data_IF_488879952312
#
_entry.id   IF_488879952312
#
_cell.length_a   1.000
_cell.length_b   1.000
_cell.length_c   1.000
_cell.angle_alpha   90.00
_cell.angle_beta   90.00
_cell.angle_gamma   90.00
#
_symmetry.space_group_name_H-M   'P 1'
#
loop_
_entity.id
_entity.type
_entity.pdbx_description
1 polymer ?
#
# COMPACT_ATOMS: atom_id res chain seq x y z
N UNK A 1 -8.46 -47.13 27.29
CA UNK A 1 -9.13 -45.98 26.41
C UNK A 1 -8.28 -44.54 26.01
N UNK A 2 -8.29 -44.80 24.59
CA UNK A 2 -7.11 -44.30 23.59
C UNK A 2 -7.28 -42.99 23.32
N UNK A 3 -6.91 -42.07 23.98
CA UNK A 3 -7.03 -40.22 23.61
C UNK A 3 -6.11 -40.35 22.20
N UNK A 4 -6.89 -39.75 21.37
CA UNK A 4 -6.58 -39.76 19.76
C UNK A 4 -6.14 -38.27 19.95
N UNK A 5 -4.73 -38.10 19.45
CA UNK A 5 -4.02 -36.85 19.68
C UNK A 5 -4.69 -36.62 18.19
N UNK A 6 -5.42 -35.57 17.83
CA UNK A 6 -6.18 -34.81 16.79
C UNK A 6 -4.08 -33.80 16.47
N UNK A 7 -3.84 -34.04 15.72
CA UNK A 7 -2.45 -33.00 15.71
C UNK A 7 -3.02 -32.21 14.77
N UNK A 8 -3.51 -31.00 15.55
CA UNK A 8 -3.86 -30.09 14.62
C UNK A 8 -3.08 -29.41 13.91
N UNK A 9 -2.99 -29.83 12.36
CA UNK A 9 -2.02 -29.10 11.44
C UNK A 9 -1.97 -27.92 11.29
N UNK A 10 -0.42 -27.79 12.03
CA UNK A 10 -0.17 -26.51 12.20
C UNK A 10 0.06 -26.30 10.12
N UNK A 11 -0.69 -24.99 9.70
CA UNK A 11 -0.79 -24.10 8.66
C UNK A 11 0.55 -23.90 8.82
N UNK A 12 1.47 -24.44 7.58
CA UNK A 12 2.79 -24.19 7.04
C UNK A 12 2.59 -22.45 6.68
N UNK A 13 3.18 -22.08 6.86
CA UNK A 13 3.48 -20.50 6.87
C UNK A 13 3.22 -20.57 4.97
N UNK A 14 4.11 -21.57 4.26
CA UNK A 14 3.77 -21.44 2.79
C UNK A 14 3.06 -21.70 2.54
N UNK A 15 2.14 -22.48 2.91
CA UNK A 15 0.30 -22.79 2.80
C UNK A 15 -0.52 -21.28 2.62
N UNK A 16 -0.09 -20.16 3.34
CA UNK A 16 -0.73 -19.14 3.58
C UNK A 16 -0.24 -17.97 2.76
N UNK A 17 1.37 -18.18 2.69
CA UNK A 17 2.25 -17.09 1.32
C UNK A 17 1.48 -16.62 0.00
N UNK A 18 1.05 -18.42 -0.63
CA UNK A 18 0.89 -18.98 -2.01
C UNK A 18 -0.67 -17.91 -2.43
N UNK A 19 -1.91 -18.47 -1.20
CA UNK A 19 -2.91 -18.03 -1.80
C UNK A 19 -2.84 -15.80 -1.16
N UNK A 20 -1.96 -15.74 -0.02
CA UNK A 20 -1.98 -14.29 -0.27
C UNK A 20 -1.40 -13.58 -1.37
N UNK A 21 -0.24 -14.32 -2.34
CA UNK A 21 0.52 -13.72 -3.02
C UNK A 21 -0.80 -13.84 -4.24
N UNK A 22 -1.38 -14.34 -4.55
CA UNK A 22 -2.41 -14.55 -5.62
C UNK A 22 -3.71 -13.55 -5.25
N UNK A 23 -3.77 -13.70 -4.24
CA UNK A 23 -4.78 -12.42 -3.92
C UNK A 23 -4.31 -11.04 -4.21
N UNK A 24 -3.30 -10.86 -3.48
CA UNK A 24 -2.33 -9.53 -3.87
C UNK A 24 -2.35 -9.15 -5.64
N UNK A 25 -1.32 -10.01 -5.79
CA UNK A 25 -1.39 -9.66 -7.52
C UNK A 25 -2.88 -9.62 -8.20
N UNK A 26 -4.18 -10.24 -7.72
CA UNK A 26 -5.52 -9.77 -8.24
C UNK A 26 -5.83 -8.36 -8.09
N UNK A 27 -5.51 -7.91 -6.95
CA UNK A 27 -6.01 -6.52 -6.19
C UNK A 27 -5.09 -5.53 -6.69
N UNK A 28 -3.80 -5.87 -6.82
CA UNK A 28 -2.96 -4.85 -7.26
C UNK A 28 -2.93 -4.55 -9.33
N UNK A 29 -3.29 -5.62 -9.48
CA UNK A 29 -3.54 -5.94 -11.05
C UNK A 29 -4.47 -4.22 -11.84
N UNK A 30 -5.69 -3.95 -11.38
CA UNK A 30 -6.05 -2.77 -11.89
C UNK A 30 -5.50 -1.68 -11.96
N UNK A 31 -4.66 -1.56 -10.83
CA UNK A 31 -3.78 -0.41 -10.69
C UNK A 31 -2.67 -0.25 -11.68
N UNK A 32 -2.46 -1.36 -12.09
CA UNK A 32 -1.11 -1.72 -13.48
C UNK A 32 -1.93 -1.37 -14.75
N UNK A 33 -2.92 -1.81 -14.65
CA UNK A 33 -3.58 -1.98 -15.69
C UNK A 33 -4.10 -1.00 -16.78
N UNK A 34 -3.86 0.00 -15.77
CA UNK A 34 -4.48 1.61 -16.52
C UNK A 34 -2.99 2.86 -16.46
N UNK A 35 -2.89 3.81 -16.86
CA UNK A 35 -2.30 5.11 -17.23
C UNK A 35 -2.00 5.47 -15.68
N UNK A 36 -3.30 5.86 -15.33
CA UNK A 36 -3.10 6.82 -13.52
C UNK A 36 -4.70 6.08 -13.20
N UNK A 37 -4.74 5.68 -11.68
CA UNK A 37 -5.48 4.94 -11.08
C UNK A 37 -6.25 6.49 -10.57
N UNK A 38 -7.88 6.30 -11.15
CA UNK A 38 -8.84 7.20 -11.34
C UNK A 38 -8.91 7.51 -9.64
N UNK A 39 -8.45 8.50 -8.78
CA UNK A 39 -8.08 8.57 -7.39
C UNK A 39 -8.62 10.20 -7.23
N UNK A 40 -9.64 10.30 -6.70
CA UNK A 40 -9.68 12.01 -6.93
C UNK A 40 -8.28 13.02 -6.30
N UNK A 41 -7.77 12.51 -5.38
CA UNK A 41 -6.41 13.48 -5.09
C UNK A 41 -4.99 12.74 -5.67
N UNK A 42 -4.97 11.81 -6.23
CA UNK A 42 -4.13 11.19 -7.06
C UNK A 42 -3.04 12.29 -8.00
N UNK A 43 -3.64 13.08 -8.94
CA UNK A 43 -3.04 13.76 -9.81
C UNK A 43 -2.44 15.22 -9.32
N UNK A 44 -2.71 15.23 -7.48
CA UNK A 44 -1.60 15.97 -7.24
C UNK A 44 -1.05 15.65 -6.14
N UNK A 45 -0.96 14.17 -5.49
CA UNK A 45 0.29 13.92 -4.43
C UNK A 45 1.30 13.63 -6.45
N UNK A 46 0.85 13.19 -7.34
CA UNK A 46 1.89 13.25 -8.27
C UNK A 46 2.75 14.26 -9.04
N UNK A 47 1.90 15.27 -9.25
CA UNK A 47 1.97 16.73 -9.33
C UNK A 47 3.45 16.95 -8.41
N UNK A 48 3.03 16.77 -6.59
CA UNK A 48 3.69 17.10 -5.65
C UNK A 48 5.06 16.15 -6.05
N UNK A 49 5.49 14.80 -5.94
CA UNK A 49 5.95 14.51 -6.20
C UNK A 49 7.15 14.94 -7.57
N UNK A 50 6.46 14.97 -8.47
CA UNK A 50 7.26 15.26 -9.80
C UNK A 50 8.41 16.63 -9.66
N UNK A 51 7.41 17.51 -8.70
CA UNK A 51 8.05 18.91 -8.17
C UNK A 51 9.57 18.87 -7.64
N UNK A 52 8.75 17.63 -6.59
CA UNK A 52 10.08 17.30 -5.41
C UNK A 52 11.35 16.63 -6.32
N UNK A 53 10.84 16.03 -7.18
CA UNK A 53 11.46 14.92 -7.93
C UNK A 53 12.50 15.70 -9.00
N UNK A 54 12.39 16.88 -9.44
CA UNK A 54 12.74 17.73 -10.03
C UNK A 54 13.00 19.33 -9.90
N UNK A 55 13.88 19.34 -8.56
CA UNK A 55 13.63 20.81 -8.12
C UNK A 55 14.72 21.79 -9.36
N UNK A 56 15.33 21.52 -9.91
CA UNK A 56 16.18 21.96 -10.86
C UNK A 56 15.33 22.82 -12.38
N UNK A 57 14.24 22.12 -12.60
CA UNK A 57 13.49 22.03 -14.01
C UNK A 57 13.40 23.54 -14.07
N UNK A 58 13.49 23.90 -15.70
CA UNK A 58 13.65 25.23 -15.57
C UNK A 58 12.69 26.15 -15.31
N UNK A 59 11.23 25.92 -15.28
CA UNK A 59 9.90 26.44 -15.71
C UNK A 59 9.46 26.31 -14.00
N UNK A 60 9.82 24.88 -13.61
CA UNK A 60 9.00 24.58 -12.25
C UNK A 60 9.56 25.69 -11.00
N UNK A 61 10.75 25.74 -11.01
CA UNK A 61 11.75 26.45 -10.18
C UNK A 61 11.62 27.91 -10.33
N UNK A 62 10.90 28.32 -11.22
CA UNK A 62 10.69 30.28 -11.02
C UNK A 62 9.13 29.99 -10.24
N UNK A 63 8.33 29.17 -9.83
CA UNK A 63 6.66 29.02 -9.39
C UNK A 63 7.22 28.00 -8.22
N UNK A 64 7.93 27.22 -7.38
CA UNK A 64 7.91 26.49 -6.40
C UNK A 64 9.21 26.36 -5.95
N UNK A 65 9.19 26.39 -4.57
CA UNK A 65 10.69 26.62 -3.45
C UNK A 65 10.42 25.07 -2.85
N UNK A 66 10.79 24.15 -2.50
CA UNK A 66 10.88 22.87 -1.80
C UNK A 66 11.45 22.95 -0.33
N UNK A 67 10.64 23.17 0.36
CA UNK A 67 10.86 22.95 1.40
C UNK A 67 10.92 22.00 2.63
N UNK A 68 11.38 21.33 3.08
CA UNK A 68 11.48 19.91 3.79
C UNK A 68 11.25 20.31 5.55
N UNK A 69 10.51 19.43 5.72
CA UNK A 69 9.84 19.88 7.44
C UNK A 69 9.42 18.63 7.35
N UNK A 70 9.25 18.73 8.97
CA UNK A 70 8.67 17.56 9.68
C UNK A 70 6.88 17.80 9.99
N UNK A 71 6.08 17.64 9.12
CA UNK A 71 5.22 17.74 8.42
C UNK A 71 4.37 16.17 8.75
N UNK A 72 2.67 16.59 9.12
CA UNK A 72 2.29 15.45 9.01
C UNK A 72 1.60 15.33 7.24
N UNK A 73 1.52 14.37 7.09
CA UNK A 73 1.15 13.22 5.70
C UNK A 73 2.55 13.21 4.78
N UNK A 74 3.50 12.93 5.03
CA UNK A 74 4.39 12.87 4.44
C UNK A 74 5.39 11.97 3.67
N UNK A 75 4.31 10.20 3.62
CA UNK A 75 4.78 9.20 4.09
C UNK A 75 4.81 8.80 2.64
N UNK A 76 3.81 9.36 1.44
CA UNK A 76 3.97 9.23 -0.37
C UNK A 76 5.02 10.12 -0.64
N UNK A 77 5.22 11.17 -0.03
CA UNK A 77 6.78 12.01 -0.71
C UNK A 77 8.04 11.70 -0.03
N UNK A 78 8.10 11.12 0.73
CA UNK A 78 9.34 10.30 1.45
C UNK A 78 9.49 8.99 0.58
N UNK A 79 8.42 8.10 0.27
CA UNK A 79 8.40 6.95 -0.47
C UNK A 79 8.58 7.17 -1.59
N UNK A 80 7.82 8.38 -2.48
CA UNK A 80 7.73 7.97 -3.99
C UNK A 80 8.89 9.25 -4.77
N UNK A 81 9.22 10.17 -3.65
CA UNK A 81 10.21 11.23 -4.90
C UNK A 81 11.10 10.55 -4.47
N UNK A 82 12.28 9.40 -3.90
CA UNK A 82 13.18 9.28 -4.62
C UNK A 82 13.32 8.35 -5.72
N UNK A 83 12.23 7.56 -5.75
CA UNK A 83 11.77 6.16 -6.56
C UNK A 83 11.70 7.64 -7.99
N UNK A 84 10.41 8.66 -7.91
CA UNK A 84 10.34 9.09 -9.42
C UNK A 84 12.32 9.55 -9.83
N UNK A 85 13.01 9.86 -9.38
CA UNK A 85 14.31 10.24 -9.44
C UNK A 85 14.63 9.35 -10.41
N UNK A 86 14.17 8.10 -10.24
CA UNK A 86 14.94 6.85 -11.05
C UNK A 86 13.77 5.87 -12.29
N UNK A 87 12.56 6.42 -11.68
CA UNK A 87 11.40 5.83 -12.65
C UNK A 87 10.29 6.98 -12.69
N UNK A 88 9.15 6.95 -13.76
CA UNK A 88 8.20 7.67 -13.59
C UNK A 88 7.53 7.87 -12.78
N UNK A 89 6.71 9.19 -12.16
CA UNK A 89 6.01 9.28 -11.21
C UNK A 89 4.81 8.42 -11.11
N UNK A 90 4.46 7.93 -11.91
CA UNK A 90 3.08 7.40 -12.05
C UNK A 90 3.74 6.20 -11.58
N UNK A 91 4.31 5.26 -12.12
CA UNK A 91 5.56 3.80 -11.38
C UNK A 91 5.18 4.14 -9.98
N UNK A 92 6.38 5.47 -9.60
CA UNK A 92 6.22 5.58 -7.84
C UNK A 92 5.36 5.59 -7.23
N UNK A 93 4.17 6.20 -7.95
CA UNK A 93 2.81 6.24 -7.01
C UNK A 93 2.00 5.41 -7.34
N UNK A 94 2.05 4.37 -8.08
CA UNK A 94 1.48 3.30 -8.26
C UNK A 94 2.38 1.89 -6.98
N UNK A 95 3.73 2.13 -7.37
CA UNK A 95 4.82 1.27 -6.53
C UNK A 95 4.11 1.87 -4.79
N UNK A 96 3.93 2.84 -4.51
CA UNK A 96 3.39 3.22 -3.26
C UNK A 96 1.96 2.97 -2.80
N UNK A 97 0.89 3.03 -3.78
CA UNK A 97 -0.36 2.23 -3.51
C UNK A 97 -0.20 1.09 -3.43
N UNK A 98 0.53 0.39 -4.16
CA UNK A 98 0.57 -1.20 -3.44
C UNK A 98 1.00 -1.86 -2.49
N UNK A 99 2.05 -1.01 -2.02
CA UNK A 99 2.40 -1.16 -0.58
C UNK A 99 1.81 -0.52 -0.01
N UNK A 100 1.22 0.06 0.24
CA UNK A 100 -0.50 0.72 1.16
C UNK A 100 -1.49 -1.27 1.11
N UNK A 101 -1.71 -1.50 0.04
CA UNK A 101 -2.32 -2.53 -0.18
C UNK A 101 -1.77 -3.86 0.75
N UNK A 102 -0.21 -4.02 0.44
CA UNK A 102 0.53 -4.79 1.38
C UNK A 102 0.45 -4.92 2.70
N UNK A 103 0.55 -3.84 3.49
CA UNK A 103 0.53 -3.01 4.21
C UNK A 103 -0.42 -3.75 5.20
N UNK A 104 -1.68 -3.15 4.61
CA UNK A 104 -3.06 -3.10 5.14
C UNK A 104 -3.76 -4.32 5.15
N UNK A 105 -3.53 -5.62 4.29
CA UNK A 105 -3.73 -7.17 4.24
C UNK A 105 -3.17 -7.62 5.19
N UNK A 106 -1.51 -7.57 5.05
CA UNK A 106 -0.89 -8.21 6.19
C UNK A 106 -1.12 -7.82 7.27
N UNK A 107 -1.54 -6.56 7.59
CA UNK A 107 -1.74 -5.64 8.96
C UNK A 107 -3.11 -6.44 9.46
N UNK A 108 -3.82 -6.86 8.38
CA UNK A 108 -5.09 -7.41 9.28
C UNK A 108 -4.98 -8.99 9.37
N UNK A 109 -4.16 -9.53 8.81
CA UNK A 109 -3.75 -11.02 9.13
C UNK A 109 -2.93 -10.98 10.25
N UNK A 110 -1.89 -10.49 10.72
CA UNK A 110 -1.22 -10.59 11.48
C UNK A 110 -1.77 -9.94 13.00
N UNK A 111 -2.57 -8.73 13.05
CA UNK A 111 -3.48 -8.64 14.03
C UNK A 111 -4.96 -9.73 14.44
N UNK A 112 -5.17 -10.25 13.36
CA UNK A 112 -6.20 -11.28 13.85
C UNK A 112 -5.26 -12.90 14.16
N UNK A 113 -4.15 -13.25 13.90
CA UNK A 113 -3.49 -13.82 14.75
C UNK A 113 -2.22 -13.62 15.74
N UNK A 114 -2.76 -12.25 16.04
CA UNK A 114 -1.96 -11.67 17.65
C UNK A 114 -3.15 -12.16 18.95
N UNK A 115 -3.96 -11.58 17.97
CA UNK A 115 -5.43 -12.07 19.08
C UNK A 115 -5.91 -13.02 19.36
N UNK A 116 -5.82 -13.91 17.92
CA UNK A 116 -6.31 -15.65 18.53
C UNK A 116 -5.68 -16.42 18.07
N UNK A 117 -4.34 -16.21 17.90
CA UNK A 117 -3.42 -17.41 17.93
C UNK A 117 -3.81 -18.31 16.61
N UNK A 118 -4.52 -18.06 15.97
CA UNK A 118 -4.99 -18.94 14.69
C UNK A 118 -5.18 -18.27 13.70
N UNK A 119 -5.05 -18.72 12.14
CA UNK A 119 -5.75 -18.27 11.37
C UNK A 119 -7.01 -18.58 11.06
N UNK A 120 -7.91 -18.13 10.22
CA UNK A 120 -9.00 -18.18 9.73
C UNK A 120 -9.25 -17.20 8.32
N UNK A 121 -10.58 -17.57 7.80
CA UNK A 121 -10.93 -17.13 7.18
C UNK A 121 -11.49 -15.40 6.60
N UNK A 122 -11.96 -15.27 7.67
CA UNK A 122 -12.40 -13.73 7.89
C UNK A 122 -11.10 -12.68 7.65
N UNK A 123 -9.70 -12.97 7.80
CA UNK A 123 -8.97 -11.38 7.83
C UNK A 123 -8.59 -11.38 6.33
N UNK A 124 -8.91 -12.91 5.25
CA UNK A 124 -8.72 -12.55 3.78
C UNK A 124 -9.90 -11.98 3.22
N UNK A 125 -11.21 -11.40 3.74
CA UNK A 125 -12.12 -10.42 3.63
C UNK A 125 -11.50 -9.10 3.32
N UNK A 126 -10.26 -8.68 4.37
CA UNK A 126 -9.76 -7.75 4.03
C UNK A 126 -9.38 -7.32 2.72
N UNK A 127 -9.08 -8.31 1.54
CA UNK A 127 -8.68 -7.73 0.32
C UNK A 127 -9.88 -7.32 -0.56
N UNK A 128 -11.45 -7.51 -0.44
CA UNK A 128 -12.13 -6.70 -0.97
C UNK A 128 -12.30 -5.78 -0.78
N UNK A 129 -11.72 -4.97 0.58
CA UNK A 129 -12.03 -3.92 1.48
C UNK A 129 -11.14 -2.71 1.36
N UNK A 130 -10.27 -3.34 0.00
CA UNK A 130 -8.50 -2.35 -0.17
C UNK A 130 -9.76 -1.19 -1.17
N UNK A 131 -10.37 -1.26 -1.96
CA UNK A 131 -10.76 -0.61 -2.65
C UNK A 131 -11.71 0.12 -2.20
N UNK A 132 -11.57 1.19 -1.38
CA UNK A 132 -12.48 2.05 -0.32
C UNK A 132 -12.89 3.22 -0.75
N UNK A 133 -13.87 3.84 -0.19
CA UNK A 133 -13.56 4.82 -0.46
C UNK A 133 -12.76 5.73 -0.13
N UNK A 134 -11.87 5.57 1.31
CA UNK A 134 -10.76 6.65 1.27
C UNK A 134 -9.46 6.28 0.50
N UNK A 135 -9.66 4.85 -0.17
CA UNK A 135 -8.97 4.95 -1.73
C UNK A 135 -9.50 5.24 -2.63
N UNK A 136 -10.56 5.87 -3.37
CA UNK A 136 -10.84 6.31 -3.96
C UNK A 136 -10.68 8.06 -4.09
N UNK A 137 -10.71 9.19 -3.03
CA UNK A 137 -11.16 10.28 -2.33
C UNK A 137 -8.91 10.41 -2.09
N UNK A 138 -8.62 9.59 -2.92
CA UNK A 138 -6.83 9.96 -2.58
C UNK A 138 -6.16 9.95 -1.36
N UNK A 139 -6.53 9.59 -0.08
CA UNK A 139 -6.18 9.75 1.59
C UNK A 139 -5.42 8.55 1.72
N UNK A 140 -4.19 8.21 1.16
CA UNK A 140 -2.80 7.66 0.74
C UNK A 140 -2.08 7.54 1.60
N UNK A 141 -1.94 8.34 2.39
CA UNK A 141 -0.77 8.85 3.86
C UNK A 141 -1.44 7.86 4.87
N UNK A 142 -3.20 8.60 5.02
CA UNK A 142 -3.58 7.97 6.46
C UNK A 142 -3.94 6.18 6.12
N UNK A 143 -4.16 5.97 4.73
CA UNK A 143 -4.21 4.43 4.32
C UNK A 143 -2.45 3.71 4.96
N UNK A 144 -2.07 4.51 4.99
CA UNK A 144 -0.20 3.86 4.89
C UNK A 144 -0.57 3.82 6.31
N UNK A 145 -1.00 4.94 7.19
CA UNK A 145 -0.61 4.93 8.59
C UNK A 145 -1.19 4.08 9.23
N UNK A 146 -2.65 3.50 8.49
CA UNK A 146 -3.58 2.66 9.11
C UNK A 146 -2.61 1.24 8.57
N UNK A 147 -1.95 0.79 7.56
CA UNK A 147 -1.94 -0.56 6.86
C UNK A 147 -0.31 -0.29 8.56
N UNK A 148 0.45 0.58 9.22
CA UNK A 148 1.25 0.25 10.36
C UNK A 148 1.00 -0.06 11.48
N UNK A 149 -0.16 0.84 11.26
CA UNK A 149 -0.78 -0.17 12.84
C UNK A 149 -1.18 -0.78 13.12
#
# INVERSE_FOLDING_TARGET
>A
MLVASTSRGETSLRSLAVPFLLLYLIVVYPLWAIPAPPLIDYPNHLARIFILANPQHPVLAQFYESHWGVLPNLAMELFATPLAMLLSVEVAGKLFISMIFLLVASGVLAAHYALHRRLSAWPWLSFFFLYNPFLLWGWLNYLFGLGLA
#
